data_IF_908814362043
#
_entry.id   IF_908814362043
#
_cell.length_a   1.000
_cell.length_b   1.000
_cell.length_c   1.000
_cell.angle_alpha   90.00
_cell.angle_beta   90.00
_cell.angle_gamma   90.00
#
_symmetry.space_group_name_H-M   'P 1'
#
loop_
_entity.id
_entity.type
_entity.pdbx_description
1 polymer ?
#
# COMPACT_ATOMS: atom_id res chain seq x y z
N UNK A 1 22.15 -17.54 46.28
CA UNK A 1 21.34 -16.24 46.44
C UNK A 1 22.33 -14.79 46.04
N UNK A 2 22.02 -14.55 44.98
CA UNK A 2 22.37 -13.31 44.37
C UNK A 2 21.45 -12.13 44.81
N UNK A 3 21.71 -10.74 45.56
CA UNK A 3 20.83 -10.28 45.80
C UNK A 3 20.53 -9.33 44.50
N UNK A 4 19.13 -8.68 45.34
CA UNK A 4 17.47 -7.87 44.22
C UNK A 4 18.25 -6.62 44.50
N UNK A 5 19.59 -6.17 44.13
CA UNK A 5 19.94 -4.80 44.07
C UNK A 5 21.20 -4.44 43.28
N UNK A 6 20.10 -3.84 41.72
CA UNK A 6 20.83 -3.18 40.78
C UNK A 6 19.67 -3.24 39.69
N UNK A 7 18.46 -2.48 39.83
CA UNK A 7 17.68 -1.74 38.34
C UNK A 7 17.00 -0.82 38.87
N UNK A 8 17.38 0.10 40.34
CA UNK A 8 16.98 1.42 40.55
C UNK A 8 17.58 2.46 40.14
N UNK A 9 18.42 2.21 39.82
CA UNK A 9 19.44 3.48 39.62
C UNK A 9 19.91 3.65 38.23
N UNK A 10 18.61 3.55 36.72
CA UNK A 10 19.05 3.74 35.38
C UNK A 10 18.03 5.23 35.05
N UNK A 11 17.91 5.56 35.86
CA UNK A 11 17.23 7.22 35.83
C UNK A 11 16.72 8.21 37.17
N UNK A 12 17.03 8.95 37.27
CA UNK A 12 16.58 9.78 38.58
C UNK A 12 15.15 10.02 37.97
N UNK A 13 14.71 10.25 39.57
CA UNK A 13 13.27 10.05 40.13
C UNK A 13 11.94 10.88 39.16
N UNK A 14 12.21 11.80 38.51
CA UNK A 14 11.67 12.87 37.59
C UNK A 14 11.58 12.60 36.03
N UNK A 15 12.56 11.69 35.52
CA UNK A 15 12.87 10.93 34.27
C UNK A 15 11.92 10.19 33.77
N UNK A 16 11.86 8.91 35.00
CA UNK A 16 10.72 7.50 35.03
C UNK A 16 9.33 8.56 34.42
N UNK A 17 8.82 8.55 34.88
CA UNK A 17 7.60 9.17 34.73
C UNK A 17 7.14 9.91 33.34
N UNK A 18 8.26 10.88 32.62
CA UNK A 18 8.09 11.35 31.38
C UNK A 18 8.71 10.24 30.57
N UNK A 19 9.45 9.38 30.66
CA UNK A 19 9.79 8.13 29.82
C UNK A 19 8.77 7.11 30.01
N UNK A 20 7.92 6.76 30.96
CA UNK A 20 7.06 6.02 30.52
C UNK A 20 5.72 6.56 29.43
N UNK A 21 5.80 8.20 29.70
CA UNK A 21 4.67 9.04 29.07
C UNK A 21 5.30 8.59 27.41
N UNK A 22 6.18 8.97 27.08
CA UNK A 22 7.04 8.74 25.80
C UNK A 22 7.17 7.24 25.18
N UNK A 23 7.50 6.28 26.37
CA UNK A 23 7.55 4.90 25.95
C UNK A 23 6.26 4.72 25.61
N UNK A 24 4.90 5.36 26.10
CA UNK A 24 3.15 4.63 25.72
C UNK A 24 3.10 5.84 24.30
N UNK A 25 4.19 6.52 23.93
CA UNK A 25 3.90 6.97 22.46
C UNK A 25 4.25 5.98 21.33
N UNK A 26 5.31 5.16 21.83
CA UNK A 26 5.86 3.99 20.70
C UNK A 26 4.80 2.92 20.23
N UNK A 27 4.62 2.92 19.25
CA UNK A 27 4.30 2.00 18.57
C UNK A 27 4.91 0.27 19.26
N UNK A 28 4.13 -0.39 19.69
CA UNK A 28 5.07 -1.56 19.95
C UNK A 28 4.88 -2.86 19.09
N UNK A 29 5.94 -3.43 19.04
CA UNK A 29 5.97 -4.67 17.84
C UNK A 29 4.76 -5.39 17.37
N UNK A 30 4.10 -5.41 18.57
CA UNK A 30 2.62 -6.22 17.96
C UNK A 30 1.94 -5.93 17.39
N UNK A 31 1.51 -4.62 17.86
CA UNK A 31 0.51 -3.70 17.20
C UNK A 31 1.21 -3.30 15.79
N UNK A 32 2.03 -3.11 15.23
CA UNK A 32 3.12 -3.17 14.18
C UNK A 32 3.02 -3.97 13.27
N UNK A 33 3.00 -5.39 13.77
CA UNK A 33 2.88 -6.82 12.92
C UNK A 33 1.48 -6.73 12.87
N UNK A 34 0.42 -6.09 13.52
CA UNK A 34 -0.82 -6.49 13.45
C UNK A 34 -1.64 -4.97 12.23
N UNK A 35 -0.57 -4.45 12.23
CA UNK A 35 -1.24 -3.36 11.51
C UNK A 35 -0.12 -3.80 9.79
N UNK A 36 0.95 -4.39 9.53
CA UNK A 36 1.69 -4.83 8.87
C UNK A 36 0.31 -6.01 7.91
N UNK A 37 -0.16 -7.14 8.57
CA UNK A 37 -0.83 -7.91 8.30
C UNK A 37 -2.43 -7.25 7.74
N UNK A 38 -2.98 -6.54 8.13
CA UNK A 38 -3.70 -5.06 7.66
C UNK A 38 -3.99 -5.12 6.46
N UNK A 39 -2.27 -4.21 6.01
CA UNK A 39 -2.20 -3.45 5.05
C UNK A 39 -1.98 -4.81 4.09
N UNK A 40 -1.10 -5.80 4.40
CA UNK A 40 -0.95 -6.73 3.28
C UNK A 40 -2.20 -7.56 2.73
N UNK A 41 -3.06 -7.88 3.75
CA UNK A 41 -4.62 -7.93 3.45
C UNK A 41 -5.43 -6.87 2.76
N UNK A 42 -5.13 -5.72 3.03
CA UNK A 42 -5.95 -4.29 2.03
C UNK A 42 -5.15 -4.48 0.67
N UNK A 43 -4.04 -4.83 0.53
CA UNK A 43 -2.99 -5.22 -0.97
C UNK A 43 -3.53 -6.01 -1.53
N UNK A 44 -3.95 -7.17 -1.27
CA UNK A 44 -4.22 -8.30 -1.95
C UNK A 44 -6.03 -8.14 -2.12
N UNK A 45 -6.93 -7.46 -1.56
CA UNK A 45 -8.24 -7.20 -1.47
C UNK A 45 -8.31 -5.83 -2.60
N UNK A 46 -7.44 -4.90 -2.60
CA UNK A 46 -7.04 -3.73 -3.60
C UNK A 46 -7.10 -4.73 -4.82
N UNK A 47 -6.08 -5.63 -5.15
CA UNK A 47 -5.43 -6.23 -6.46
C UNK A 47 -6.78 -7.08 -6.85
N UNK A 48 -7.80 -7.32 -6.10
CA UNK A 48 -9.21 -8.22 -6.51
C UNK A 48 -9.89 -6.99 -6.75
N UNK A 49 -10.49 -6.42 -6.13
CA UNK A 49 -11.09 -5.31 -6.60
C UNK A 49 -11.03 -4.09 -7.55
N UNK A 50 -9.73 -4.29 -7.83
CA UNK A 50 -8.95 -3.52 -9.01
C UNK A 50 -9.24 -4.05 -10.15
N UNK A 51 -8.64 -5.96 -10.40
CA UNK A 51 -8.73 -6.44 -11.49
C UNK A 51 -10.90 -6.62 -11.51
N UNK A 52 -11.49 -6.53 -10.62
CA UNK A 52 -13.14 -6.89 -10.55
C UNK A 52 -13.68 -5.52 -11.35
N UNK A 53 -13.34 -4.57 -11.26
CA UNK A 53 -13.37 -3.00 -11.69
C UNK A 53 -13.04 -3.05 -13.12
N UNK A 54 -12.04 -3.65 -13.78
CA UNK A 54 -11.76 -3.89 -15.26
C UNK A 54 -12.06 -4.63 -15.75
N UNK A 55 -13.06 -5.86 -15.14
CA UNK A 55 -13.85 -6.41 -16.18
C UNK A 55 -15.54 -5.57 -16.07
N UNK A 56 -15.78 -5.09 -14.89
CA UNK A 56 -17.09 -4.16 -14.91
C UNK A 56 -17.03 -3.07 -16.00
N UNK A 57 -15.90 -2.48 -16.12
CA UNK A 57 -15.55 -1.33 -16.93
C UNK A 57 -15.71 -1.82 -18.50
N UNK A 58 -15.26 -2.99 -18.55
CA UNK A 58 -15.26 -3.39 -20.30
C UNK A 58 -16.63 -3.86 -20.59
N UNK A 59 -17.73 -3.66 -19.72
CA UNK A 59 -18.91 -3.68 -20.31
C UNK A 59 -19.97 -2.62 -20.42
N UNK A 60 -19.28 -1.33 -19.98
CA UNK A 60 -20.01 -0.13 -19.88
C UNK A 60 -20.22 0.81 -21.24
N UNK A 61 -19.47 -0.29 -22.03
CA UNK A 61 -19.63 0.76 -23.69
C UNK A 61 -18.80 2.18 -23.57
N UNK A 62 -17.79 1.71 -23.24
CA UNK A 62 -16.63 2.88 -22.82
C UNK A 62 -16.38 3.21 -24.35
N UNK A 63 -15.95 4.41 -24.75
CA UNK A 63 -15.08 4.79 -26.02
C UNK A 63 -13.85 3.92 -26.33
N UNK A 64 -13.36 3.86 -25.07
CA UNK A 64 -12.08 3.05 -25.19
C UNK A 64 -12.11 2.25 -24.10
N UNK A 65 -11.33 1.04 -24.49
CA UNK A 65 -11.21 -0.17 -23.60
C UNK A 65 -9.88 -0.10 -22.23
N UNK A 66 -10.48 -0.07 -21.07
CA UNK A 66 -9.72 0.05 -19.77
C UNK A 66 -8.75 -1.00 -20.01
N UNK A 67 -7.50 -1.56 -19.38
CA UNK A 67 -6.46 -2.50 -18.96
C UNK A 67 -5.81 -2.43 -17.77
N UNK A 68 -5.82 -3.16 -17.33
CA UNK A 68 -5.14 -3.62 -16.26
C UNK A 68 -3.62 -3.83 -16.59
N UNK A 69 -2.75 -2.96 -15.63
CA UNK A 69 -1.21 -3.60 -15.18
C UNK A 69 -0.58 -3.39 -13.96
N UNK A 70 0.24 -4.48 -13.79
CA UNK A 70 0.78 -5.04 -12.61
C UNK A 70 2.10 -3.79 -12.27
N UNK A 71 2.45 -2.94 -10.87
CA UNK A 71 3.19 -2.44 -10.95
C UNK A 71 3.89 -3.48 -10.01
N UNK A 72 5.39 -4.27 -10.18
CA UNK A 72 5.75 -5.39 -9.28
C UNK A 72 6.09 -4.43 -7.85
N UNK A 73 6.17 -5.04 -6.92
CA UNK A 73 6.49 -4.61 -6.01
C UNK A 73 8.05 -5.13 -5.56
N UNK A 74 8.97 -4.37 -5.08
CA UNK A 74 10.39 -4.66 -4.89
C UNK A 74 11.15 -4.28 -3.99
N UNK A 75 11.53 -4.11 -3.30
CA UNK A 75 12.43 -3.35 -2.26
C UNK A 75 12.82 -4.22 -0.40
N UNK A 76 14.13 -3.71 -0.32
CA UNK A 76 15.11 -4.99 0.54
C UNK A 76 14.16 -5.02 1.43
N UNK A 77 13.65 -3.93 2.31
CA UNK A 77 13.19 -4.03 3.54
C UNK A 77 11.53 -4.58 3.21
N UNK A 78 11.31 -5.25 2.51
CA UNK A 78 9.99 -6.27 2.25
C UNK A 78 10.54 -7.65 1.87
N UNK A 79 9.51 -8.75 2.34
CA UNK A 79 9.39 -9.91 2.04
C UNK A 79 9.38 -10.31 0.75
N UNK A 80 9.54 -11.13 -0.34
CA UNK A 80 9.40 -11.55 -1.64
C UNK A 80 7.68 -11.94 -1.49
N UNK A 81 6.78 -11.02 -2.31
CA UNK A 81 5.44 -11.14 -2.28
C UNK A 81 5.63 -11.84 -3.79
N UNK A 82 4.48 -12.86 -3.38
CA UNK A 82 3.56 -13.37 -5.27
C UNK A 82 3.28 -11.93 -6.06
N UNK A 83 3.97 -11.66 -7.14
CA UNK A 83 3.69 -10.44 -7.59
C UNK A 83 2.23 -10.81 -8.71
N UNK A 84 1.51 -11.46 -8.78
CA UNK A 84 0.86 -12.09 -9.49
C UNK A 84 -0.71 -11.22 -8.75
N UNK A 85 -0.71 -11.71 -7.48
CA UNK A 85 -1.78 -11.13 -6.26
C UNK A 85 -1.37 -10.03 -5.21
N UNK A 86 -0.21 -10.03 -5.39
CA UNK A 86 0.14 -7.98 -4.62
C UNK A 86 1.28 -7.67 -5.48
N UNK A 87 0.96 -6.58 -5.89
CA UNK A 87 0.85 -5.17 -6.46
C UNK A 87 0.29 -3.96 -6.32
N UNK A 88 1.20 -2.80 -6.63
CA UNK A 88 0.59 -1.99 -7.17
C UNK A 88 -0.57 -2.07 -8.33
N UNK A 89 -1.81 -1.78 -8.71
CA UNK A 89 -2.79 -1.72 -9.35
C UNK A 89 -2.49 -0.46 -10.35
N UNK A 90 -2.29 -0.89 -11.36
CA UNK A 90 -2.27 0.21 -12.66
C UNK A 90 -3.21 0.08 -13.50
N UNK A 91 -4.15 0.95 -13.74
CA UNK A 91 -5.47 1.19 -14.62
C UNK A 91 -5.18 2.00 -15.80
N UNK A 92 -5.14 1.69 -16.91
CA UNK A 92 -4.88 3.01 -17.84
C UNK A 92 -6.75 2.87 -18.86
N UNK A 93 -6.21 3.48 -19.89
CA UNK A 93 -7.15 3.58 -21.15
C UNK A 93 -6.25 3.07 -22.05
N UNK A 94 -6.73 1.89 -23.16
CA UNK A 94 -5.68 1.59 -24.11
C UNK A 94 -6.43 1.69 -25.68
N UNK A 95 -5.35 2.66 -26.23
CA UNK A 95 -5.28 2.41 -27.80
C UNK A 95 -5.12 1.77 -28.50
N UNK A 96 -5.44 0.82 -29.48
CA UNK A 96 -4.99 0.02 -30.09
C UNK A 96 -4.52 0.39 -31.58
N UNK A 97 -3.10 0.86 -31.85
CA UNK A 97 -2.98 1.39 -33.29
C UNK A 97 -2.08 0.32 -34.14
N UNK A 98 -2.74 -0.60 -35.16
CA UNK A 98 -2.43 -2.11 -35.48
C UNK A 98 -2.54 -3.05 -34.07
N UNK A 99 -1.29 -3.46 -34.31
CA UNK A 99 -0.53 -4.48 -33.67
C UNK A 99 -0.15 -3.85 -32.05
N UNK A 100 0.31 -2.15 -31.82
CA UNK A 100 0.98 -1.96 -31.03
C UNK A 100 -0.05 -0.98 -29.50
N UNK A 101 -0.49 -1.69 -28.60
CA UNK A 101 -0.81 -1.23 -27.35
C UNK A 101 0.01 0.21 -27.19
N UNK A 102 -1.37 1.42 -27.10
CA UNK A 102 -0.35 2.77 -26.40
C UNK A 102 -1.22 3.02 -25.32
N UNK A 103 -0.70 3.10 -23.89
CA UNK A 103 -1.58 3.42 -22.76
C UNK A 103 -1.73 5.08 -22.36
N UNK A 104 -2.67 5.23 -22.35
CA UNK A 104 -3.19 6.55 -22.05
C UNK A 104 -3.53 6.55 -20.28
N UNK A 105 -3.07 7.35 -20.13
CA UNK A 105 -3.31 7.74 -18.36
C UNK A 105 -3.84 9.13 -17.90
N UNK A 106 -3.93 9.85 -18.84
CA UNK A 106 -4.25 11.40 -18.96
C UNK A 106 -5.45 11.53 -19.28
N UNK A 107 -6.42 12.31 -18.63
CA UNK A 107 -8.27 13.08 -19.15
C UNK A 107 -7.65 13.37 -19.99
N UNK A 108 -6.91 14.64 -20.61
CA UNK A 108 -7.22 15.27 -22.03
C UNK A 108 -7.24 14.60 -23.25
N UNK A 109 -6.36 13.42 -23.55
CA UNK A 109 -6.42 12.02 -24.67
C UNK A 109 -8.06 11.71 -24.61
N UNK A 110 -8.57 11.36 -24.00
CA UNK A 110 -10.22 10.70 -23.32
C UNK A 110 -10.97 12.04 -23.58
N UNK A 111 -11.00 13.03 -23.55
CA UNK A 111 -11.82 14.03 -23.78
C UNK A 111 -11.56 14.66 -24.91
N UNK A 112 -10.72 14.57 -25.75
CA UNK A 112 -10.65 14.37 -27.13
C UNK A 112 -11.37 13.72 -28.28
N UNK A 113 -11.41 12.74 -27.50
CA UNK A 113 -11.70 11.00 -28.11
C UNK A 113 -13.23 11.03 -27.81
N UNK A 114 -13.50 11.52 -26.85
CA UNK A 114 -15.13 11.88 -26.41
C UNK A 114 -16.15 12.88 -27.29
N UNK A 115 -15.05 13.86 -27.62
CA UNK A 115 -15.33 15.12 -28.22
C UNK A 115 -15.50 14.35 -30.06
N UNK A 116 -14.65 13.63 -30.80
CA UNK A 116 -14.65 13.17 -31.65
C UNK A 116 -15.70 12.01 -32.19
N UNK A 117 -15.82 11.08 -30.62
CA UNK A 117 -17.14 10.37 -30.84
C UNK A 117 -18.50 11.10 -31.15
N UNK A 118 -18.76 12.36 -30.48
CA UNK A 118 -19.99 13.10 -30.14
C UNK A 118 -20.41 12.89 -29.17
N UNK A 119 -19.51 12.14 -28.18
CA UNK A 119 -20.21 11.67 -26.81
C UNK A 119 -21.38 13.22 -26.05
N UNK A 120 -22.36 12.16 -25.67
CA UNK A 120 -23.03 12.78 -24.83
C UNK A 120 -22.56 13.53 -23.28
N UNK A 121 -23.46 14.31 -22.76
CA UNK A 121 -23.07 14.60 -21.14
C UNK A 121 -22.78 13.20 -20.51
N UNK A 122 -23.90 12.52 -20.26
CA UNK A 122 -24.02 11.09 -19.53
C UNK A 122 -22.74 10.36 -19.73
N UNK A 123 -22.65 10.38 -20.90
CA UNK A 123 -21.55 9.59 -21.71
C UNK A 123 -19.75 9.64 -21.06
N UNK A 124 -19.85 11.48 -21.04
CA UNK A 124 -18.42 11.86 -20.77
C UNK A 124 -18.59 11.68 -19.23
N UNK A 125 -19.58 12.38 -18.23
CA UNK A 125 -19.54 11.27 -16.72
C UNK A 125 -19.38 10.34 -16.18
N UNK A 126 -20.02 9.11 -17.13
CA UNK A 126 -19.57 7.55 -16.94
C UNK A 126 -17.91 7.76 -16.94
N UNK A 127 -17.36 8.31 -18.68
CA UNK A 127 -15.82 8.29 -18.67
C UNK A 127 -15.50 8.75 -17.48
N UNK A 128 -15.24 9.76 -16.77
CA UNK A 128 -14.73 10.40 -16.05
C UNK A 128 -14.52 10.00 -14.67
N UNK A 129 -15.75 9.41 -14.14
CA UNK A 129 -15.84 8.28 -12.84
C UNK A 129 -15.15 7.33 -12.90
N UNK A 130 -15.08 6.46 -14.04
CA UNK A 130 -14.29 5.44 -14.97
C UNK A 130 -12.91 5.88 -14.38
N UNK A 131 -12.22 7.10 -15.33
CA UNK A 131 -10.72 7.51 -15.17
C UNK A 131 -10.61 7.97 -13.62
N UNK A 132 -11.19 8.70 -12.82
CA UNK A 132 -10.67 8.99 -11.27
C UNK A 132 -11.00 7.58 -10.32
N UNK A 133 -11.94 6.71 -10.65
CA UNK A 133 -11.13 5.40 -9.74
C UNK A 133 -10.46 4.66 -10.49
N UNK A 134 -9.69 4.82 -11.79
CA UNK A 134 -8.61 4.22 -12.04
C UNK A 134 -7.51 4.74 -11.26
N UNK A 135 -7.49 6.11 -11.38
CA UNK A 135 -6.04 6.75 -10.68
C UNK A 135 -6.32 6.22 -8.66
N UNK A 136 -7.65 6.21 -7.98
CA UNK A 136 -7.86 6.18 -7.08
C UNK A 136 -7.42 4.76 -6.24
N UNK A 137 -7.08 3.90 -7.21
CA UNK A 137 -6.80 2.25 -7.48
C UNK A 137 -5.17 2.50 -7.37
N UNK A 138 -4.38 3.18 -7.88
CA UNK A 138 -3.09 3.34 -8.17
C UNK A 138 -2.68 4.15 -7.08
N UNK A 139 -3.56 5.31 -6.28
CA UNK A 139 -2.85 6.03 -5.64
C UNK A 139 -2.91 5.44 -4.64
N UNK A 140 -3.75 4.63 -3.99
CA UNK A 140 -4.53 4.11 -2.47
C UNK A 140 -3.62 2.72 -2.92
N UNK A 141 -3.00 2.29 -3.97
CA UNK A 141 -2.07 1.24 -3.46
C UNK A 141 -0.53 1.71 -3.06
N UNK A 142 -0.08 2.13 -3.76
CA UNK A 142 1.08 3.61 -3.86
C UNK A 142 1.11 4.11 -1.97
N UNK A 143 -0.06 4.49 -1.71
CA UNK A 143 -0.38 4.84 -0.23
C UNK A 143 -0.10 3.74 0.72
N UNK A 144 -0.39 2.67 0.85
CA UNK A 144 -0.43 1.55 1.23
C UNK A 144 0.51 1.10 1.54
N UNK A 145 1.51 0.54 0.21
CA UNK A 145 2.80 0.14 0.04
C UNK A 145 3.89 1.17 0.60
N UNK A 146 3.61 2.50 1.00
CA UNK A 146 4.68 3.42 1.47
C UNK A 146 4.59 3.34 2.89
N UNK A 147 3.52 2.62 3.07
CA UNK A 147 3.09 2.77 4.92
C UNK A 147 3.92 1.04 5.12
N UNK A 148 3.40 0.20 4.46
CA UNK A 148 3.93 -1.27 4.42
C UNK A 148 5.25 -1.17 4.44
N UNK A 149 6.38 -0.46 3.96
CA UNK A 149 7.53 -0.11 4.27
C UNK A 149 8.09 0.09 5.07
N UNK A 150 7.30 1.51 5.95
CA UNK A 150 7.82 2.38 6.96
C UNK A 150 7.52 1.23 8.27
N UNK A 151 6.40 0.29 7.95
CA UNK A 151 5.99 -0.74 9.17
C UNK A 151 7.31 -1.61 9.24
N UNK A 152 7.46 -2.53 7.89
CA UNK A 152 8.56 -3.20 8.32
C UNK A 152 9.67 -2.98 8.60
N UNK A 153 10.33 -1.49 7.99
CA UNK A 153 11.51 -0.77 8.28
C UNK A 153 11.07 -0.63 10.17
N UNK A 154 10.46 0.10 10.53
CA UNK A 154 10.37 0.14 12.22
C UNK A 154 10.72 -1.38 12.62
N UNK A 155 9.86 -2.61 12.31
CA UNK A 155 9.92 -3.82 13.07
C UNK A 155 11.53 -4.35 13.37
N UNK A 156 12.12 -4.24 11.48
CA UNK A 156 13.83 -4.06 11.66
C UNK A 156 14.60 -3.60 12.61
N UNK A 157 14.49 -2.61 13.13
CA UNK A 157 15.25 -1.48 13.92
C UNK A 157 14.64 -2.16 15.07
N UNK A 158 13.32 -2.53 15.42
CA UNK A 158 12.95 -2.88 16.95
C UNK A 158 13.90 -4.09 17.10
N UNK A 159 13.86 -4.88 16.13
CA UNK A 159 14.76 -6.07 16.39
C UNK A 159 16.25 -5.86 16.91
N UNK A 160 16.63 -5.43 15.43
CA UNK A 160 18.01 -4.96 15.98
C UNK A 160 18.53 -4.25 16.85
N UNK A 161 18.18 -3.34 18.20
CA UNK A 161 17.86 -2.86 18.78
C UNK A 161 17.77 -3.88 20.25
N UNK A 162 16.56 -4.75 20.21
CA UNK A 162 16.54 -5.87 20.78
C UNK A 162 18.01 -6.39 21.00
N UNK A 163 17.97 -6.77 19.93
CA UNK A 163 19.50 -7.97 19.69
C UNK A 163 20.40 -7.48 20.26
N UNK A 164 21.15 -6.17 19.90
CA UNK A 164 21.86 -5.77 20.35
C UNK A 164 22.23 -5.04 22.02
N UNK A 165 20.52 -5.04 22.72
CA UNK A 165 20.76 -5.01 24.11
C UNK A 165 20.93 -6.18 24.71
N UNK A 166 20.27 -7.29 24.12
CA UNK A 166 20.37 -8.92 24.77
C UNK A 166 19.15 -8.67 25.35
N UNK A 167 17.72 -7.91 24.95
CA UNK A 167 16.39 -7.81 25.59
C UNK A 167 15.48 -8.74 25.13
N UNK A 168 14.83 -9.86 25.49
CA UNK A 168 14.25 -10.25 25.33
C UNK A 168 13.43 -9.83 24.26
N UNK A 169 12.74 -9.29 22.86
CA UNK A 169 11.40 -9.07 22.59
C UNK A 169 10.32 -10.63 22.76
N UNK A 170 9.68 -10.47 23.03
CA UNK A 170 8.19 -11.54 23.38
C UNK A 170 8.42 -11.46 21.44
N UNK A 171 8.76 -12.63 21.00
CA UNK A 171 9.34 -12.71 19.38
C UNK A 171 7.62 -12.70 18.89
N UNK A 172 8.04 -11.63 17.57
CA UNK A 172 6.86 -11.95 16.78
C UNK A 172 7.67 -12.70 15.52
N UNK A 173 7.16 -14.27 16.09
CA UNK A 173 7.33 -14.99 15.25
C UNK A 173 6.17 -14.74 13.60
N UNK A 174 7.10 -14.70 12.78
CA UNK A 174 6.26 -15.00 11.07
C UNK A 174 6.76 -14.56 10.43
N UNK A 175 7.56 -15.23 10.00
CA UNK A 175 8.33 -15.20 8.19
C UNK A 175 7.50 -15.80 7.96
#
# INVERSE_FOLDING_TARGET
>A
MIPEQRMGDLFPDGKQDLCCRSLAKIRQPAAVAAEVAELEAGIYRLVREAKQFVRSARQMGLVRRVAYRSTPVSHAVLPAYPGKDFHVPNICWAEYIGKQRKDITDWGTIAVQLDAANASYDERLLHMRVHLAMRQYHDEGKRMLEQLKSDYALLGELEFMSVSQNIPVPVVVGM
#
